data_IF_785891988571
#
_entry.id   IF_785891988571
#
_cell.length_a   1.000
_cell.length_b   1.000
_cell.length_c   1.000
_cell.angle_alpha   90.00
_cell.angle_beta   90.00
_cell.angle_gamma   90.00
#
_symmetry.space_group_name_H-M   'P 1'
#
loop_
_entity.id
_entity.type
_entity.pdbx_description
1 polymer ?
#
# COMPACT_ATOMS: atom_id res chain seq x y z
N UNK A 1 4.03 -12.56 -8.14
CA UNK A 1 3.54 -11.68 -7.44
C UNK A 1 2.04 -12.00 -6.89
N UNK A 2 2.82 -12.00 -5.61
CA UNK A 2 0.91 -12.92 -4.59
C UNK A 2 0.07 -11.96 -4.11
N UNK A 3 -0.94 -12.08 -4.47
CA UNK A 3 -2.13 -10.78 -3.44
C UNK A 3 -3.32 -11.56 -2.17
N UNK A 4 -3.43 -10.96 -1.57
CA UNK A 4 -3.83 -11.50 -0.29
C UNK A 4 -5.61 -10.62 0.21
N UNK A 5 -6.55 -11.15 0.61
CA UNK A 5 -7.24 -10.57 1.07
C UNK A 5 -8.34 -11.07 2.01
N UNK A 6 -8.51 -10.31 3.19
CA UNK A 6 -9.52 -11.14 4.03
C UNK A 6 -10.55 -10.37 4.75
N UNK A 7 -12.02 -10.17 4.95
CA UNK A 7 -13.07 -9.28 5.55
C UNK A 7 -13.20 -10.13 6.45
N UNK A 8 -14.24 -9.62 7.24
CA UNK A 8 -15.50 -10.24 8.49
C UNK A 8 -16.08 -8.76 8.40
N UNK A 9 -17.50 -9.22 8.66
CA UNK A 9 -18.48 -8.47 8.66
C UNK A 9 -18.98 -8.97 9.83
N UNK A 10 -19.91 -7.64 10.72
CA UNK A 10 -20.23 -8.20 12.61
C UNK A 10 -21.99 -8.37 12.23
N UNK A 11 -22.18 -7.86 11.05
CA UNK A 11 -23.94 -7.65 10.86
C UNK A 11 -24.07 -6.07 11.52
N UNK A 12 -23.50 -5.29 12.11
CA UNK A 12 -24.15 -4.07 12.49
C UNK A 12 -23.75 -2.98 11.26
N UNK A 13 -23.29 -3.51 10.28
CA UNK A 13 -22.69 -2.87 9.08
C UNK A 13 -21.45 -2.81 9.15
N UNK A 14 -20.50 -2.71 10.38
CA UNK A 14 -19.13 -2.18 10.54
C UNK A 14 -18.24 -4.23 9.44
N UNK A 15 -17.27 -3.38 9.12
CA UNK A 15 -16.10 -4.12 8.86
C UNK A 15 -15.16 -3.96 8.73
N UNK A 16 -14.61 -5.17 9.14
CA UNK A 16 -12.94 -4.84 9.43
C UNK A 16 -12.53 -5.92 8.54
N UNK A 17 -10.78 -5.48 7.87
CA UNK A 17 -10.35 -6.44 6.89
C UNK A 17 -8.93 -5.99 6.52
N UNK A 18 -8.38 -6.53 5.73
CA UNK A 18 -6.81 -6.59 5.19
C UNK A 18 -6.89 -7.11 3.63
N UNK A 19 -6.15 -6.31 3.03
CA UNK A 19 -5.84 -6.79 1.64
C UNK A 19 -4.20 -6.46 1.50
N UNK A 20 -3.70 -6.88 -0.26
CA UNK A 20 -2.19 -6.26 0.11
C UNK A 20 -1.54 -7.51 -1.41
N UNK A 21 -0.25 -6.99 -1.43
CA UNK A 21 0.39 -7.97 -2.26
C UNK A 21 1.70 -8.08 -1.74
N UNK A 22 2.49 -9.02 -2.43
CA UNK A 22 3.91 -8.87 -2.26
C UNK A 22 3.99 -9.12 -4.15
N UNK A 23 5.43 -8.92 -4.50
CA UNK A 23 6.08 -9.17 -5.55
C UNK A 23 7.05 -10.29 -5.13
N UNK A 24 8.15 -10.68 -6.39
CA UNK A 24 9.36 -11.70 -6.17
C UNK A 24 10.32 -11.10 -5.62
N UNK A 25 10.15 -9.63 -6.32
CA UNK A 25 11.64 -8.58 -5.64
C UNK A 25 11.24 -8.25 -4.19
N UNK A 26 10.63 -8.51 -3.25
CA UNK A 26 10.22 -8.10 -2.05
C UNK A 26 9.12 -6.52 -1.92
N UNK A 27 8.80 -6.61 -3.52
CA UNK A 27 8.29 -5.39 -2.98
C UNK A 27 6.65 -5.06 -2.47
N UNK A 28 6.19 -4.57 -1.48
CA UNK A 28 4.83 -5.02 -1.00
C UNK A 28 3.81 -3.41 -0.45
N UNK A 29 2.58 -3.82 -0.51
CA UNK A 29 1.83 -3.22 -0.17
C UNK A 29 1.06 -3.94 0.67
N UNK A 30 0.55 -3.61 2.37
CA UNK A 30 -0.16 -4.36 2.87
C UNK A 30 -1.27 -3.21 3.64
N UNK A 31 -2.64 -3.35 3.65
CA UNK A 31 -3.58 -2.10 3.93
C UNK A 31 -4.60 -2.99 5.37
N UNK A 32 -4.62 -2.61 6.47
CA UNK A 32 -5.58 -3.03 7.38
C UNK A 32 -6.56 -1.62 7.35
N UNK A 33 -7.69 -2.26 7.71
CA UNK A 33 -8.55 -1.50 7.55
C UNK A 33 -9.96 -1.33 8.65
N UNK A 34 -10.67 -0.76 8.88
CA UNK A 34 -11.92 -0.58 9.39
C UNK A 34 -12.98 0.49 8.83
N UNK A 35 -14.16 -0.17 8.67
CA UNK A 35 -15.53 0.91 7.65
C UNK A 35 -16.67 0.82 9.46
N UNK A 36 -16.79 1.62 9.82
CA UNK A 36 -18.16 1.38 10.59
C UNK A 36 -18.36 2.82 10.55
N UNK A 37 -19.17 3.62 11.64
CA UNK A 37 -19.77 4.60 12.04
C UNK A 37 -19.05 5.66 12.01
N UNK A 38 -18.22 5.74 11.94
CA UNK A 38 -16.76 6.93 12.33
C UNK A 38 -16.25 6.91 10.76
N UNK A 39 -16.56 5.99 10.25
CA UNK A 39 -16.33 6.21 8.98
C UNK A 39 -15.07 5.30 8.18
N UNK A 40 -14.21 5.26 7.33
CA UNK A 40 -13.64 4.56 6.64
C UNK A 40 -12.07 4.53 7.23
N UNK A 41 -11.42 4.09 7.86
CA UNK A 41 -9.77 4.52 8.65
C UNK A 41 -9.41 3.47 8.07
N UNK A 42 -7.88 3.12 7.40
CA UNK A 42 -6.79 2.44 7.41
C UNK A 42 -5.72 2.69 7.61
N UNK A 43 -4.53 1.78 7.85
CA UNK A 43 -3.30 1.76 8.51
C UNK A 43 -2.61 0.78 7.25
N UNK A 44 -1.91 1.59 5.93
CA UNK A 44 -0.96 1.22 4.80
C UNK A 44 0.40 1.06 5.09
N UNK A 45 0.61 0.00 5.39
CA UNK A 45 2.37 -0.68 5.45
C UNK A 45 3.21 -0.61 3.82
N UNK A 46 3.98 0.04 3.05
CA UNK A 46 4.03 0.23 2.09
C UNK A 46 5.77 -0.22 2.35
N UNK A 47 6.44 -0.40 1.21
CA UNK A 47 8.01 -0.18 0.69
C UNK A 47 7.68 0.57 -0.88
N UNK A 48 6.74 0.94 -1.41
CA UNK A 48 7.32 1.20 -2.64
C UNK A 48 7.61 2.45 -2.93
N UNK A 49 8.72 2.34 -3.85
CA UNK A 49 9.76 3.60 -4.31
C UNK A 49 8.79 4.84 -4.70
N UNK A 50 8.90 6.64 -3.77
CA UNK A 50 8.22 7.22 -3.74
C UNK A 50 7.22 7.47 -3.07
N UNK A 51 6.92 6.13 -2.64
CA UNK A 51 5.51 6.81 -1.31
C UNK A 51 6.47 7.23 -0.04
N UNK A 52 5.96 8.02 0.89
CA UNK A 52 6.71 9.02 1.91
C UNK A 52 5.69 8.44 2.96
N UNK A 53 6.10 8.51 4.25
CA UNK A 53 4.74 7.70 5.46
C UNK A 53 4.64 9.63 5.93
N UNK A 54 3.42 9.43 5.84
CA UNK A 54 2.35 10.65 6.21
C UNK A 54 0.72 9.88 6.34
N UNK A 55 -0.16 10.90 7.05
CA UNK A 55 -1.23 10.71 6.89
C UNK A 55 -1.80 11.45 5.77
N UNK A 56 -2.90 11.08 5.29
CA UNK A 56 -3.58 11.10 4.33
C UNK A 56 -4.75 11.10 4.23
N UNK A 57 -5.88 12.19 4.72
CA UNK A 57 -7.16 11.54 5.52
C UNK A 57 -7.03 10.79 6.90
N UNK A 58 -8.60 10.00 6.43
CA UNK A 58 -8.44 9.11 7.78
C UNK A 58 -7.70 7.86 7.44
N UNK A 59 -6.70 8.18 6.87
CA UNK A 59 -5.33 6.70 6.04
C UNK A 59 -3.64 7.06 6.90
N UNK A 60 -3.24 6.13 7.41
CA UNK A 60 -1.85 6.21 8.19
C UNK A 60 -0.71 5.29 7.08
N UNK A 61 0.20 6.27 6.29
CA UNK A 61 0.83 5.36 5.54
C UNK A 61 2.04 5.11 6.31
N UNK A 62 2.26 3.99 6.39
CA UNK A 62 3.99 3.54 7.06
C UNK A 62 4.86 2.70 6.07
N UNK A 63 5.86 3.70 5.68
CA UNK A 63 6.46 3.38 4.97
C UNK A 63 8.36 3.30 4.93
N UNK A 64 8.36 2.06 4.40
CA UNK A 64 9.70 1.14 4.73
C UNK A 64 10.80 1.51 3.51
N UNK A 65 12.30 1.50 3.30
CA UNK A 65 12.69 1.69 1.95
C UNK A 65 12.45 0.46 1.13
N UNK A 66 12.49 0.71 -0.11
CA UNK A 66 12.12 -0.24 -1.17
C UNK A 66 13.63 -1.33 -1.26
N UNK A 67 13.03 -2.46 -1.68
CA UNK A 67 14.01 -3.07 -2.30
C UNK A 67 15.08 -3.08 -3.09
N UNK A 68 16.53 -3.23 -2.90
CA UNK A 68 17.30 -2.79 -4.30
C UNK A 68 17.04 -3.11 -5.38
N UNK A 69 16.57 -3.95 -5.73
CA UNK A 69 16.24 -4.63 -6.52
C UNK A 69 15.13 -3.79 -7.26
N UNK A 70 14.57 -3.01 -6.67
CA UNK A 70 13.26 -2.72 -7.34
C UNK A 70 13.95 -0.85 -7.40
N UNK A 71 14.55 -0.28 -7.14
CA UNK A 71 15.53 0.77 -6.70
C UNK A 71 16.02 1.02 -8.73
N UNK A 72 17.08 -0.16 -8.48
CA UNK A 72 17.88 -0.50 -9.36
C UNK A 72 17.05 -0.57 -11.04
N UNK A 73 16.31 -1.28 -10.97
CA UNK A 73 15.11 -1.48 -11.93
C UNK A 73 14.40 0.06 -12.38
N UNK A 74 14.48 0.77 -11.37
CA UNK A 74 13.68 2.20 -11.63
C UNK A 74 14.34 3.00 -12.39
N UNK A 75 15.60 2.93 -11.94
CA UNK A 75 17.04 3.52 -12.81
C UNK A 75 17.49 2.67 -14.19
N UNK A 76 17.10 2.22 -14.23
CA UNK A 76 17.21 1.28 -15.56
C UNK A 76 16.09 1.82 -16.31
N UNK A 77 15.02 1.77 -15.75
CA UNK A 77 13.91 2.50 -17.09
C UNK A 77 13.95 4.10 -17.53
N UNK A 78 14.71 4.31 -18.93
CA UNK A 78 14.71 5.39 -19.22
C UNK A 78 13.22 5.94 -19.02
N UNK A 79 13.41 7.65 -18.73
CA UNK A 79 12.30 8.39 -18.50
C UNK A 79 12.51 8.95 -19.82
N UNK A 80 11.05 8.82 -20.57
CA UNK A 80 11.03 9.15 -21.72
C UNK A 80 10.94 11.04 -21.19
N UNK A 81 12.17 11.70 -22.03
CA UNK A 81 12.24 12.63 -21.68
C UNK A 81 10.96 13.76 -22.97
N UNK A 82 10.17 14.15 -21.97
CA UNK A 82 9.32 15.23 -22.69
C UNK A 82 9.48 16.04 -23.44
N UNK A 83 10.16 16.45 -24.68
CA UNK A 83 10.48 17.29 -25.21
C UNK A 83 9.03 18.44 -25.19
N UNK A 84 9.31 19.49 -24.67
CA UNK A 84 8.66 20.74 -24.70
C UNK A 84 8.48 21.62 -26.12
#
# INVERSE_FOLDING_TARGET
MTQHRAEIADGTGAVRGKYGFTDPQGLFRNVEYIADVNGYRAVIRSNEPGAISQSAGDAVFLVRPPPPAVIAQGLRRPVPLVAV
#
